data_IF_864365787977
#
_entry.id   IF_864365787977
#
_cell.length_a   1.000
_cell.length_b   1.000
_cell.length_c   1.000
_cell.angle_alpha   90.00
_cell.angle_beta   90.00
_cell.angle_gamma   90.00
#
_symmetry.space_group_name_H-M   'P 1'
#
loop_
_entity.id
_entity.type
_entity.pdbx_description
1 polymer ?
#
# COMPACT_ATOMS: atom_id res chain seq x y z
N UNK A 1 10.94 6.78 -21.25
CA UNK A 1 11.69 5.11 -21.94
C UNK A 1 12.71 5.00 -20.65
N UNK A 2 12.73 3.76 -20.42
CA UNK A 2 13.35 3.39 -19.19
C UNK A 2 14.69 2.89 -19.75
N UNK A 3 15.68 2.94 -19.19
CA UNK A 3 17.21 2.38 -19.79
C UNK A 3 17.11 0.88 -19.91
N UNK A 4 18.31 0.58 -21.01
CA UNK A 4 18.30 -0.75 -21.43
C UNK A 4 18.83 -1.51 -19.97
N UNK A 5 18.40 -2.35 -19.41
CA UNK A 5 18.34 -2.79 -18.17
C UNK A 5 18.25 -4.32 -18.58
N UNK A 6 19.44 -5.07 -18.20
CA UNK A 6 19.39 -6.87 -17.95
C UNK A 6 18.39 -7.38 -17.06
N UNK A 7 18.05 -6.77 -16.04
CA UNK A 7 17.43 -7.45 -14.91
C UNK A 7 16.06 -5.97 -15.08
N UNK A 8 14.80 -6.75 -14.56
CA UNK A 8 14.09 -5.82 -13.87
C UNK A 8 13.92 -6.14 -12.48
N UNK A 9 13.88 -5.05 -11.29
CA UNK A 9 13.37 -5.15 -10.03
C UNK A 9 12.41 -5.30 -9.72
N UNK A 10 11.48 -6.13 -9.43
CA UNK A 10 10.21 -6.10 -8.54
C UNK A 10 10.54 -6.23 -7.25
N UNK A 11 9.76 -5.25 -6.26
CA UNK A 11 9.72 -5.63 -4.56
C UNK A 11 8.41 -5.35 -4.42
N UNK A 12 8.16 -6.84 -3.96
CA UNK A 12 6.57 -6.76 -2.84
C UNK A 12 6.77 -5.88 -1.42
N UNK A 13 5.70 -5.24 -1.07
CA UNK A 13 5.91 -4.58 -0.34
C UNK A 13 4.34 -4.21 -0.04
N UNK A 14 4.10 -4.92 1.44
CA UNK A 14 3.12 -4.93 2.37
C UNK A 14 3.33 -5.03 3.62
N UNK A 15 2.22 -4.97 4.75
CA UNK A 15 2.92 -4.87 5.83
C UNK A 15 3.42 -3.86 6.66
N UNK A 16 3.33 -2.71 6.38
CA UNK A 16 3.42 -1.54 7.00
C UNK A 16 2.79 -1.47 7.95
N UNK A 17 1.91 -1.56 8.21
CA UNK A 17 0.37 -1.31 9.26
C UNK A 17 1.18 -0.02 9.62
N UNK A 18 1.00 0.88 9.23
CA UNK A 18 1.93 2.09 9.78
C UNK A 18 0.38 2.80 10.71
N UNK A 19 0.79 2.50 12.07
CA UNK A 19 -0.12 2.95 12.72
C UNK A 19 0.00 4.46 13.37
N UNK A 20 -0.91 5.14 14.17
CA UNK A 20 -1.13 6.39 14.92
C UNK A 20 0.12 6.44 15.66
N UNK A 21 0.74 7.95 15.92
CA UNK A 21 1.71 8.13 16.85
C UNK A 21 0.99 8.53 17.73
N UNK A 22 1.33 8.06 19.19
CA UNK A 22 0.81 8.29 20.77
C UNK A 22 1.94 8.93 21.10
N UNK A 23 1.75 10.15 22.04
CA UNK A 23 2.83 10.72 23.26
C UNK A 23 2.54 9.48 23.93
N UNK A 24 4.20 9.09 24.18
CA UNK A 24 4.77 7.60 25.28
C UNK A 24 4.33 6.25 24.86
N UNK A 25 3.86 6.51 23.10
CA UNK A 25 3.73 4.96 22.71
C UNK A 25 5.07 4.34 21.84
N UNK A 26 5.77 3.54 21.85
CA UNK A 26 5.96 3.25 20.55
C UNK A 26 5.04 3.04 19.47
N UNK A 27 5.53 3.28 18.02
CA UNK A 27 4.79 2.49 17.16
C UNK A 27 5.26 1.46 16.92
N UNK A 28 4.34 0.62 16.44
CA UNK A 28 4.71 -0.74 15.74
C UNK A 28 5.31 -0.77 14.82
N UNK A 29 4.86 -0.12 13.63
CA UNK A 29 6.19 -0.28 12.01
C UNK A 29 7.26 0.25 12.21
N UNK A 30 8.22 -0.27 11.82
CA UNK A 30 9.52 0.20 11.52
C UNK A 30 9.56 1.18 10.74
N UNK A 31 9.11 2.40 10.50
CA UNK A 31 9.20 3.58 9.84
C UNK A 31 10.65 3.79 8.87
N UNK A 32 12.13 3.75 9.38
CA UNK A 32 13.23 3.97 9.31
C UNK A 32 13.50 2.79 8.84
N UNK A 33 13.38 2.02 8.34
CA UNK A 33 13.23 0.40 7.90
C UNK A 33 12.51 0.69 5.94
N UNK A 34 11.49 0.75 6.03
CA UNK A 34 10.68 1.31 5.26
C UNK A 34 11.23 2.50 4.61
N UNK A 35 11.66 3.63 5.05
CA UNK A 35 11.95 4.30 4.17
C UNK A 35 13.60 4.31 3.32
N UNK A 36 14.27 3.23 4.01
CA UNK A 36 15.53 2.70 4.26
C UNK A 36 15.12 2.07 2.65
N UNK A 37 14.14 0.92 2.52
CA UNK A 37 13.97 -0.08 1.62
C UNK A 37 12.90 0.86 0.55
N UNK A 38 12.58 1.33 0.69
CA UNK A 38 11.84 2.73 -0.47
C UNK A 38 13.11 3.53 -1.42
N UNK A 39 14.04 3.94 -0.37
CA UNK A 39 15.22 4.71 -1.11
C UNK A 39 16.35 3.80 -1.66
N UNK A 40 16.59 3.07 -1.18
CA UNK A 40 17.34 1.74 -2.23
C UNK A 40 16.40 1.26 -3.34
N UNK A 41 15.22 1.24 -3.22
CA UNK A 41 14.60 0.60 -4.61
C UNK A 41 14.20 1.70 -5.31
N UNK A 42 14.46 2.93 -5.04
CA UNK A 42 14.02 4.23 -5.96
C UNK A 42 15.38 4.52 -6.69
N UNK A 43 16.59 4.27 -6.05
CA UNK A 43 17.95 4.29 -6.42
C UNK A 43 18.95 3.19 -7.07
N UNK A 44 17.48 2.31 -7.09
CA UNK A 44 17.92 1.48 -8.19
C UNK A 44 16.98 1.08 -9.34
N UNK A 45 16.01 1.79 -8.97
CA UNK A 45 15.23 2.15 -10.00
C UNK A 45 13.90 0.88 -10.71
N UNK A 46 13.63 0.28 -9.31
CA UNK A 46 12.71 -0.40 -8.90
C UNK A 46 11.35 -0.63 -9.56
N UNK A 47 10.14 -1.16 -9.70
CA UNK A 47 8.94 -1.27 -10.05
C UNK A 47 8.61 -1.90 -8.32
N UNK A 48 7.42 -1.06 -8.00
CA UNK A 48 6.81 -1.55 -6.92
C UNK A 48 5.56 -2.91 -7.01
N UNK A 49 5.10 -3.94 -5.95
CA UNK A 49 3.54 -4.44 -6.06
C UNK A 49 3.39 -4.35 -4.72
N UNK A 50 2.16 -4.30 -4.16
CA UNK A 50 1.30 -4.11 -3.07
C UNK A 50 0.95 -5.36 -2.48
N UNK A 51 1.41 -5.63 -1.84
CA UNK A 51 0.94 -7.06 -1.00
C UNK A 51 -0.21 -6.79 0.14
N UNK A 52 -0.70 -5.72 0.55
CA UNK A 52 -1.67 -5.59 1.65
C UNK A 52 -1.10 -4.87 2.39
N UNK A 53 -2.26 -4.23 3.61
CA UNK A 53 -1.77 -3.52 5.14
C UNK A 53 -0.73 -2.91 5.11
N UNK A 54 -1.65 -1.27 4.90
CA UNK A 54 -0.52 -0.13 4.80
C UNK A 54 -0.94 0.52 6.02
N UNK A 55 -1.85 0.42 6.52
CA UNK A 55 -2.35 1.76 7.46
C UNK A 55 -3.09 0.96 8.67
N UNK A 56 -2.57 1.13 10.01
CA UNK A 56 -3.30 0.47 11.02
C UNK A 56 -3.62 1.55 11.87
N UNK A 57 -5.23 1.87 11.74
CA UNK A 57 -6.01 3.16 12.53
C UNK A 57 -6.72 2.27 14.11
N UNK A 58 -7.19 1.01 13.60
CA UNK A 58 -8.49 0.31 13.82
C UNK A 58 -8.04 -1.39 13.70
N UNK A 59 -7.15 -2.24 14.23
CA UNK A 59 -7.47 -3.25 14.22
C UNK A 59 -8.81 -4.40 13.24
N UNK A 60 -8.96 -5.23 12.76
CA UNK A 60 -10.05 -5.83 12.34
C UNK A 60 -10.87 -6.05 13.57
N UNK A 61 -10.46 -6.80 14.36
CA UNK A 61 -11.79 -6.86 15.70
C UNK A 61 -12.05 -5.60 16.53
N UNK A 62 -11.32 -4.59 15.88
CA UNK A 62 -11.96 -3.13 16.80
C UNK A 62 -12.52 -2.62 15.85
N UNK A 63 -12.28 -2.70 14.32
CA UNK A 63 -13.53 -2.45 13.57
C UNK A 63 -14.50 -2.64 13.35
N UNK A 64 -14.88 -3.97 13.92
CA UNK A 64 -15.77 -4.93 13.90
C UNK A 64 -16.66 -4.46 15.26
N UNK A 65 -16.11 -4.10 16.29
CA UNK A 65 -16.50 -3.58 17.51
C UNK A 65 -17.08 -2.27 17.44
N UNK A 66 -16.24 -1.58 16.63
CA UNK A 66 -16.61 0.09 16.85
C UNK A 66 -17.83 -0.06 15.59
N UNK A 67 -17.85 -0.88 14.45
CA UNK A 67 -19.21 -0.88 13.59
C UNK A 67 -20.54 -1.43 14.55
N UNK A 68 -20.31 -2.11 14.90
CA UNK A 68 -21.51 -2.53 16.10
C UNK A 68 -21.91 -1.58 17.01
N UNK A 69 -21.17 -0.97 17.78
CA UNK A 69 -20.93 0.14 18.49
C UNK A 69 -22.26 1.11 18.51
N UNK A 70 -22.77 1.74 16.87
CA UNK A 70 -22.79 2.65 16.44
C UNK A 70 -22.37 4.08 17.26
N UNK A 71 -21.43 3.90 16.92
CA UNK A 71 -20.39 5.19 17.69
C UNK A 71 -21.40 6.47 17.63
N UNK A 72 -21.06 7.79 18.28
CA UNK A 72 -21.74 8.78 17.91
C UNK A 72 -20.97 9.75 16.85
N UNK A 73 -21.34 10.33 16.06
CA UNK A 73 -20.59 11.29 14.60
C UNK A 73 -19.51 11.56 14.92
N UNK A 74 -19.36 12.47 16.29
CA UNK A 74 -17.77 12.90 16.79
C UNK A 74 -17.10 12.01 16.94
N UNK A 75 -17.17 10.83 17.28
CA UNK A 75 -15.99 9.83 17.39
C UNK A 75 -15.88 9.07 15.84
N UNK A 76 -16.68 9.21 15.19
CA UNK A 76 -16.38 8.47 13.91
C UNK A 76 -15.66 9.36 13.24
N UNK A 77 -15.75 10.88 13.18
CA UNK A 77 -15.12 11.90 12.70
C UNK A 77 -13.49 11.79 12.47
N UNK A 78 -13.73 11.64 14.32
CA UNK A 78 -12.09 12.11 15.05
C UNK A 78 -11.35 10.82 14.52
N UNK A 79 -12.06 9.28 14.06
CA UNK A 79 -10.97 8.00 13.70
C UNK A 79 -10.79 8.23 12.15
N UNK A 80 -11.59 8.87 11.41
CA UNK A 80 -11.68 9.11 10.00
C UNK A 80 -10.44 10.32 9.93
N UNK A 81 -10.57 11.12 10.66
CA UNK A 81 -9.27 12.68 10.40
C UNK A 81 -7.96 12.00 11.07
N UNK A 82 -8.02 10.75 11.86
CA UNK A 82 -6.83 10.13 12.44
C UNK A 82 -6.31 8.84 11.28
N UNK A 83 -7.50 8.64 10.75
CA UNK A 83 -7.39 7.58 9.49
C UNK A 83 -6.57 7.97 8.02
N UNK A 84 -7.32 9.32 7.90
CA UNK A 84 -6.96 10.65 7.06
C UNK A 84 -5.47 11.03 7.33
N UNK A 85 -4.63 11.49 8.41
CA UNK A 85 -3.23 11.65 9.43
C UNK A 85 -2.12 10.69 8.95
N UNK A 86 -2.62 9.33 9.14
CA UNK A 86 -1.57 8.25 8.71
C UNK A 86 -1.45 8.28 7.30
N UNK A 87 -2.48 8.13 6.57
CA UNK A 87 -2.80 7.97 4.95
C UNK A 87 -1.61 9.26 4.70
N UNK A 88 -1.49 9.87 5.03
CA UNK A 88 -0.87 11.45 4.64
C UNK A 88 0.62 11.26 5.05
N UNK A 89 0.66 10.78 6.29
CA UNK A 89 1.92 10.41 6.48
C UNK A 89 2.85 9.47 5.61
N UNK A 90 1.82 8.16 5.39
CA UNK A 90 2.32 6.71 4.80
C UNK A 90 2.21 7.60 3.31
N UNK A 91 1.30 8.20 2.34
CA UNK A 91 1.87 9.36 0.96
C UNK A 91 3.38 10.04 1.28
N UNK A 92 3.64 10.61 2.27
CA UNK A 92 5.29 11.46 2.16
C UNK A 92 6.02 10.32 2.39
N UNK A 93 6.29 9.25 3.15
CA UNK A 93 7.11 8.16 2.79
C UNK A 93 7.07 7.74 1.29
N UNK A 94 5.87 6.95 0.86
CA UNK A 94 6.01 6.59 -0.48
C UNK A 94 6.09 7.38 -1.41
N UNK A 95 5.73 8.75 -1.67
CA UNK A 95 6.05 9.80 -2.65
C UNK A 95 7.31 9.75 -3.70
N UNK A 96 8.41 9.67 -3.01
CA UNK A 96 9.38 9.13 -4.15
C UNK A 96 8.92 7.56 -5.47
N UNK A 97 8.12 6.93 -5.31
CA UNK A 97 7.68 5.88 -6.00
C UNK A 97 6.64 5.94 -6.31
N UNK A 98 6.00 7.36 -6.73
CA UNK A 98 4.47 7.39 -7.54
C UNK A 98 4.94 7.21 -8.65
N UNK A 99 4.36 6.54 -9.49
CA UNK A 99 4.40 5.63 -10.96
C UNK A 99 5.35 4.77 -10.93
N UNK A 100 5.85 4.39 -10.26
CA UNK A 100 7.02 2.94 -10.19
C UNK A 100 6.08 1.61 -9.76
N UNK A 101 4.78 2.17 -9.40
CA UNK A 101 3.69 0.93 -8.77
C UNK A 101 3.24 0.35 -9.70
N UNK A 102 3.35 -1.05 -10.05
CA UNK A 102 2.51 -2.15 -11.17
C UNK A 102 1.10 -2.12 -10.41
N UNK A 103 0.59 -2.74 -8.86
CA UNK A 103 -0.60 -2.68 -8.89
C UNK A 103 -0.39 -2.82 -7.24
N UNK A 104 -1.41 -2.77 -6.61
CA UNK A 104 -1.60 -2.54 -5.27
C UNK A 104 -3.16 -3.54 -4.61
N UNK A 105 -2.72 -4.69 -3.53
CA UNK A 105 -3.87 -5.10 -3.08
C UNK A 105 -4.16 -4.70 -1.73
N UNK A 106 -5.29 -5.37 -1.15
CA UNK A 106 -5.61 -5.13 0.19
C UNK A 106 -5.30 -6.20 0.71
N UNK A 107 -5.07 -5.56 2.35
CA UNK A 107 -4.98 -6.29 2.95
C UNK A 107 -6.03 -6.60 4.38
N UNK A 108 -6.17 -7.00 5.25
CA UNK A 108 -6.46 -7.19 6.67
C UNK A 108 -6.51 -5.42 7.29
N UNK A 109 -5.52 -5.33 7.12
CA UNK A 109 -5.49 -3.45 8.25
C UNK A 109 -6.02 -2.58 6.62
N UNK A 110 -7.22 -2.00 7.06
CA UNK A 110 -7.57 -1.03 6.02
C UNK A 110 -8.32 -0.15 7.21
N UNK A 111 -8.67 1.19 6.57
CA UNK A 111 -10.19 1.84 7.17
C UNK A 111 -10.93 2.62 5.82
N UNK A 112 -11.97 1.74 6.15
CA UNK A 112 -13.18 2.47 5.39
C UNK A 112 -13.88 3.40 5.46
N UNK A 113 -13.90 4.53 4.59
CA UNK A 113 -14.21 5.42 4.59
C UNK A 113 -15.99 5.69 4.13
N UNK A 114 -16.41 6.92 4.58
CA UNK A 114 -17.95 7.26 4.44
C UNK A 114 -18.39 7.11 2.79
N UNK A 115 -17.47 8.11 2.02
CA UNK A 115 -17.31 8.01 0.68
C UNK A 115 -17.39 6.49 -0.13
N UNK A 116 -17.18 5.62 0.56
CA UNK A 116 -16.59 4.56 -0.03
C UNK A 116 -15.70 3.72 -0.44
N UNK A 117 -14.61 4.59 -0.33
CA UNK A 117 -12.87 4.50 -0.61
C UNK A 117 -12.25 3.66 0.98
N UNK A 118 -11.21 3.13 0.39
CA UNK A 118 -10.59 2.90 1.70
C UNK A 118 -9.68 3.43 1.74
N UNK A 119 -8.69 3.57 3.10
CA UNK A 119 -7.01 3.88 2.65
C UNK A 119 -6.22 3.05 1.18
N UNK A 120 -6.88 2.15 1.59
CA UNK A 120 -5.75 1.02 0.47
C UNK A 120 -6.24 1.44 -0.72
N UNK A 121 -7.54 1.89 -1.52
CA UNK A 121 -7.98 2.41 -2.77
C UNK A 121 -7.23 4.02 -3.01
N UNK A 122 -7.26 4.90 -1.76
CA UNK A 122 -6.91 6.20 -2.12
C UNK A 122 -5.58 6.02 -2.19
N UNK A 123 -4.80 5.05 -1.53
CA UNK A 123 -3.48 5.01 -1.83
C UNK A 123 -3.06 4.74 -2.86
N UNK A 124 -3.53 3.50 -3.84
CA UNK A 124 -3.50 3.34 -4.86
C UNK A 124 -3.57 4.20 -6.57
N UNK A 125 -4.85 5.19 -5.72
CA UNK A 125 -4.89 6.49 -6.47
C UNK A 125 -3.76 7.74 -6.59
N UNK A 126 -3.34 7.59 -4.87
CA UNK A 126 -2.24 8.46 -4.93
C UNK A 126 -0.47 7.74 -5.88
N UNK A 127 -0.85 7.13 -5.50
CA UNK A 127 0.36 6.33 -5.93
C UNK A 127 0.11 6.20 -7.95
N UNK A 128 -0.98 6.65 -8.22
CA UNK A 128 -1.04 6.20 -9.87
C UNK A 128 -1.45 4.97 -10.38
N UNK A 129 -1.63 3.59 -9.43
CA UNK A 129 -1.53 2.21 -10.26
C UNK A 129 -3.02 1.87 -9.83
N UNK A 130 -3.28 0.50 -10.54
CA UNK A 130 -4.33 -0.18 -10.42
C UNK A 130 -4.39 -0.52 -8.96
N UNK A 131 -5.84 -0.90 -8.18
CA UNK A 131 -6.13 -1.47 -7.28
C UNK A 131 -6.60 -2.63 -7.46
N UNK A 132 -6.17 -3.63 -6.92
CA UNK A 132 -6.80 -5.32 -7.36
C UNK A 132 -7.74 -5.76 -6.32
N UNK A 133 -7.98 -5.34 -5.37
CA UNK A 133 -8.96 -5.61 -4.33
C UNK A 133 -8.09 -7.12 -3.23
N UNK A 134 -8.69 -8.10 -2.77
CA UNK A 134 -8.35 -8.54 -2.28
C UNK A 134 -7.14 -9.58 -2.80
N UNK A 135 -7.51 -10.20 -4.58
CA UNK A 135 -6.97 -11.03 -5.08
C UNK A 135 -6.62 -9.96 -5.99
N UNK A 136 -5.30 -10.54 -6.23
CA UNK A 136 -4.59 -9.76 -7.47
C UNK A 136 -3.83 -10.38 -8.49
N UNK A 137 -4.14 -10.28 -9.92
CA UNK A 137 -3.36 -11.40 -11.08
C UNK A 137 -2.83 -10.19 -11.85
N UNK A 138 -1.47 -10.03 -11.54
CA UNK A 138 -0.74 -8.71 -12.54
C UNK A 138 -0.01 -9.26 -13.33
N UNK A 139 -0.12 -8.62 -14.41
CA UNK A 139 0.54 -9.14 -15.67
C UNK A 139 2.14 -8.16 -15.79
N UNK A 140 3.39 -8.50 -15.53
CA UNK A 140 4.38 -7.69 -16.42
C UNK A 140 4.91 -7.91 -17.21
N UNK A 141 5.24 -7.00 -18.64
CA UNK A 141 5.40 -7.19 -19.69
C UNK A 141 7.23 -6.49 -19.69
N UNK A 142 7.88 -7.16 -20.07
CA UNK A 142 9.05 -7.01 -19.80
C UNK A 142 9.59 -6.40 -21.26
N UNK A 143 10.09 -5.31 -21.54
CA UNK A 143 10.83 -4.72 -23.02
C UNK A 143 11.58 -5.77 -23.24
N UNK A 144 12.12 -5.88 -24.39
CA UNK A 144 12.63 -7.34 -24.75
C UNK A 144 13.24 -6.78 -26.17
N UNK A 145 14.72 -6.27 -26.47
CA UNK A 145 15.23 -6.17 -27.50
C UNK A 145 15.14 -7.53 -28.84
N UNK A 146 14.68 -7.02 -29.52
CA UNK A 146 14.77 -7.49 -30.46
C UNK A 146 14.39 -8.58 -31.10
N UNK A 147 13.10 -8.97 -30.23
CA UNK A 147 12.23 -9.58 -30.45
C UNK A 147 10.63 -9.06 -30.31
N UNK A 148 10.15 -10.12 -31.65
CA UNK A 148 8.54 -9.38 -31.26
C UNK A 148 7.54 -10.02 -30.39
N UNK A 149 8.10 -10.71 -29.33
CA UNK A 149 7.34 -11.02 -28.38
C UNK A 149 7.91 -10.35 -26.99
N UNK A 150 7.26 -9.82 -26.11
CA UNK A 150 7.71 -9.51 -25.03
C UNK A 150 7.40 -10.26 -23.76
N UNK A 151 8.22 -10.83 -22.93
CA UNK A 151 8.16 -11.57 -22.02
C UNK A 151 7.30 -11.06 -21.19
N UNK A 152 6.32 -12.09 -20.91
CA UNK A 152 4.78 -11.87 -19.85
C UNK A 152 5.53 -12.49 -18.51
N UNK A 153 5.34 -11.92 -17.00
CA UNK A 153 5.59 -12.68 -16.30
C UNK A 153 3.94 -12.49 -15.38
N UNK A 154 3.38 -13.52 -14.87
CA UNK A 154 2.15 -13.08 -13.90
C UNK A 154 2.59 -13.65 -12.16
N UNK A 155 2.00 -12.48 -12.02
CA UNK A 155 2.04 -12.62 -10.28
C UNK A 155 0.78 -12.80 -10.19
N UNK A 156 0.56 -13.63 -9.23
CA UNK A 156 -0.38 -13.93 -8.61
C UNK A 156 -0.34 -13.61 -6.84
N UNK A 157 -1.17 -12.39 -6.34
CA UNK A 157 -0.87 -11.92 -5.11
C UNK A 157 -2.46 -12.07 -4.32
N UNK A 158 -1.72 -12.32 -3.28
CA UNK A 158 -2.90 -12.69 -2.07
C UNK A 158 -2.43 -12.07 -0.92
N UNK A 159 -2.75 -11.50 -0.24
CA UNK A 159 -2.55 -11.07 1.36
C UNK A 159 -2.96 -12.48 2.22
N UNK A 160 -3.86 -13.29 2.11
CA UNK A 160 -4.32 -14.52 2.43
C UNK A 160 -5.78 -14.09 3.98
N UNK A 161 -6.32 -14.38 4.45
CA UNK A 161 -6.89 -13.82 5.99
C UNK A 161 -5.90 -14.39 6.70
N UNK A 162 -5.43 -12.98 7.67
CA UNK A 162 -4.40 -13.10 8.72
C UNK A 162 -5.00 -13.56 9.77
#
# INVERSE_FOLDING_TARGET
MYPSREEHLLIPLGDIQLDPAFEGRPRNCHVKRLKSVIQWGVDHGASFIGMGDYVDVASPSNRVALDSARLYDTVRNALEDKATEVQEELHDILRPTIGSWVSLGTGHHYWPFEDGTTTDTRLAKFLGCHHTGDLGITHIYLPAHGHHRKPMYRVYSWHGQG
#
